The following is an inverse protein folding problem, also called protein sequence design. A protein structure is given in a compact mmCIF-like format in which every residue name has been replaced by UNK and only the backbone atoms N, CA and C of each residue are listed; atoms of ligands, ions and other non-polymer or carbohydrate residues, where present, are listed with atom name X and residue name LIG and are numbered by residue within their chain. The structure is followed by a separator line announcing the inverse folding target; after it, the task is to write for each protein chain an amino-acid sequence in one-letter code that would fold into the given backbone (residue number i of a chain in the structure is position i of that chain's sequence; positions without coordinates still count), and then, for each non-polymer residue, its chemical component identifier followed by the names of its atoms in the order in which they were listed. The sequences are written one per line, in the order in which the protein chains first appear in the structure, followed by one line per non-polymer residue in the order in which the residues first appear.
data_IF_925003038642
#
_entry.id   IF_925003038642
#
_cell.length_a   1.000
_cell.length_b   1.000
_cell.length_c   1.000
_cell.angle_alpha   90.00
_cell.angle_beta   90.00
_cell.angle_gamma   90.00
#
_symmetry.space_group_name_H-M   'P 1'
#
loop_
_entity.id
_entity.type
_entity.pdbx_description
1 polymer ?
#
# COMPACT_ATOMS: atom_id res chain seq x y z
N UNK A 1 -1.95 -10.26 -11.51
CA UNK A 1 -0.86 -11.20 -10.83
C UNK A 1 -0.15 -9.62 -9.68
N UNK A 2 -0.07 -9.83 -8.69
CA UNK A 2 0.60 -9.16 -7.61
C UNK A 2 2.12 -8.76 -7.57
N UNK A 3 1.99 -7.36 -7.75
CA UNK A 3 3.35 -6.65 -7.85
C UNK A 3 3.63 -6.21 -6.05
N UNK A 4 4.44 -6.47 -5.37
CA UNK A 4 4.99 -6.44 -4.29
C UNK A 4 6.54 -5.91 -3.94
N UNK A 5 6.20 -4.53 -3.43
CA UNK A 5 7.57 -4.21 -3.20
C UNK A 5 7.79 -3.33 -1.50
N UNK A 6 8.23 -3.68 -0.87
CA UNK A 6 8.77 -2.93 0.44
C UNK A 6 8.55 -2.00 0.64
N UNK A 7 7.99 -1.42 1.42
CA UNK A 7 8.01 0.40 1.98
C UNK A 7 8.09 0.59 3.46
N UNK A 8 8.44 1.77 3.65
CA UNK A 8 8.34 2.06 5.41
C UNK A 8 7.35 2.88 5.47
N UNK A 9 5.84 2.23 6.63
CA UNK A 9 5.15 3.04 7.19
C UNK A 9 5.22 4.32 8.06
N UNK A 10 5.23 5.85 7.09
CA UNK A 10 5.54 6.87 8.25
C UNK A 10 3.75 7.25 8.77
N UNK A 11 2.81 6.99 8.70
CA UNK A 11 1.31 7.59 9.18
C UNK A 11 0.31 7.00 8.87
N UNK A 12 -0.23 6.38 9.94
CA UNK A 12 -1.61 6.07 9.20
C UNK A 12 -2.77 7.31 9.89
N UNK A 13 -3.69 7.59 9.13
CA UNK A 13 -4.75 8.20 9.01
C UNK A 13 -6.05 7.55 9.33
N UNK A 14 -7.01 7.91 9.70
CA UNK A 14 -8.67 7.63 9.74
C UNK A 14 -8.98 8.10 8.45
N UNK A 15 -10.04 8.17 7.58
CA UNK A 15 -10.31 8.60 6.27
C UNK A 15 -11.50 8.81 6.71
N UNK A 16 -12.32 8.03 7.51
CA UNK A 16 -13.96 7.81 7.87
C UNK A 16 -14.66 6.09 7.25
N UNK A 17 -15.64 5.99 7.77
CA UNK A 17 -16.02 4.02 7.65
C UNK A 17 -15.22 3.56 7.38
N UNK A 18 -14.48 3.61 8.66
CA UNK A 18 -13.35 1.94 8.70
C UNK A 18 -12.79 2.26 7.99
N UNK A 19 -12.39 3.28 6.87
CA UNK A 19 -11.31 3.10 6.04
C UNK A 19 -10.14 4.36 6.90
N UNK A 20 -8.94 3.31 6.11
CA UNK A 20 -7.44 3.92 7.16
C UNK A 20 -6.65 4.08 5.62
N UNK A 21 -5.79 4.91 6.13
CA UNK A 21 -4.58 5.56 4.34
C UNK A 21 -3.45 5.91 5.63
N UNK A 22 -2.49 4.99 4.84
CA UNK A 22 -1.07 5.21 5.17
C UNK A 22 -0.56 5.73 4.04
N UNK A 23 0.51 6.81 5.01
CA UNK A 23 1.53 7.60 3.97
C UNK A 23 2.21 6.58 4.29
N UNK A 24 2.82 5.98 2.90
CA UNK A 24 4.54 5.27 2.72
C UNK A 24 5.37 6.02 2.52
N UNK A 25 6.64 5.03 2.55
CA UNK A 25 7.76 5.74 2.15
C UNK A 25 8.84 4.82 1.34
N UNK A 26 8.91 4.40 -0.16
CA UNK A 26 9.96 3.28 -0.74
C UNK A 26 11.27 3.44 -0.69
N UNK A 27 11.74 2.63 -0.71
CA UNK A 27 12.84 3.19 -1.14
C UNK A 27 14.00 3.91 -1.66
N UNK A 28 13.84 4.00 -2.61
CA UNK A 28 13.88 5.10 -3.47
C UNK A 28 13.65 6.35 -2.65
N UNK A 29 13.05 6.74 -2.00
CA UNK A 29 12.98 7.96 -1.50
C UNK A 29 11.30 8.11 -1.68
N UNK A 30 10.94 7.70 -2.69
CA UNK A 30 9.47 8.16 -3.44
C UNK A 30 8.40 7.87 -2.22
N UNK A 31 7.63 9.13 -1.84
CA UNK A 31 6.22 8.73 -0.87
C UNK A 31 4.98 8.88 -1.35
N UNK A 32 3.87 8.02 -0.72
CA UNK A 32 2.63 8.16 -1.36
C UNK A 32 1.61 7.64 -0.21
N UNK A 33 0.22 8.33 -0.71
CA UNK A 33 -1.04 7.86 0.55
C UNK A 33 -1.60 6.26 -0.34
N UNK A 34 -1.81 5.47 0.56
CA UNK A 34 -2.67 4.65 -0.05
C UNK A 34 -3.76 3.99 1.16
N UNK A 35 -4.29 3.17 1.02
CA UNK A 35 -5.20 2.12 1.57
C UNK A 35 -4.61 1.24 2.49
N UNK A 36 -4.69 1.58 3.84
CA UNK A 36 -3.76 0.53 4.82
C UNK A 36 -4.85 -0.74 5.14
N UNK A 37 -4.02 -1.61 5.69
CA UNK A 37 -4.52 -2.68 6.08
C UNK A 37 -4.97 -2.44 8.04
N UNK A 38 -5.79 -3.31 8.49
CA UNK A 38 -5.83 -3.60 9.73
C UNK A 38 -4.99 -3.53 10.27
N UNK A 39 -4.59 -2.94 11.49
CA UNK A 39 -3.39 -3.51 12.55
C UNK A 39 -2.12 -2.52 11.78
N UNK A 40 -2.01 -1.72 10.78
CA UNK A 40 -0.76 -1.03 10.43
C UNK A 40 -0.70 -0.11 11.40
N UNK A 41 0.77 -0.25 11.58
CA UNK A 41 1.26 1.00 12.69
C UNK A 41 2.34 2.21 11.93
N UNK A 42 2.88 3.21 12.59
CA UNK A 42 3.91 3.92 11.70
C UNK A 42 5.42 3.36 12.57
N UNK A 43 6.05 3.51 11.67
CA UNK A 43 7.56 2.96 11.85
C UNK A 43 8.10 1.72 11.51
N UNK A 44 6.35 0.69 11.28
CA UNK A 44 6.54 -1.19 10.90
C UNK A 44 6.95 -0.89 9.47
N UNK A 45 8.13 -1.78 9.23
CA UNK A 45 7.89 -2.45 7.84
C UNK A 45 7.11 -2.94 7.29
N UNK A 46 6.33 -2.21 6.00
CA UNK A 46 5.02 -2.50 5.36
C UNK A 46 5.48 -3.62 3.46
N UNK A 47 4.63 -3.93 3.28
CA UNK A 47 4.74 -4.45 2.03
C UNK A 47 3.59 -3.52 1.14
N UNK A 48 3.95 -2.89 0.00
CA UNK A 48 2.97 -2.43 -0.78
C UNK A 48 2.47 -3.55 -2.00
N UNK A 49 1.20 -3.82 -1.25
CA UNK A 49 0.75 -4.58 -2.88
C UNK A 49 -0.26 -3.80 -3.86
N UNK A 50 0.62 -4.27 -4.92
CA UNK A 50 -0.46 -3.84 -6.02
C UNK A 50 -1.13 -5.04 -6.93
N UNK A 51 -2.54 -5.39 -6.85
CA UNK A 51 -3.23 -6.17 -7.62
C UNK A 51 -3.20 -5.38 -9.09
N UNK A 52 -2.58 -6.18 -10.05
CA UNK A 52 -2.81 -5.78 -11.54
C UNK A 52 -3.83 -6.68 -11.88
N UNK A 53 -5.12 -6.32 -12.90
CA UNK A 53 -5.70 -7.36 -13.56
C UNK A 53 -5.13 -7.31 -15.13
N UNK A 54 -5.01 -8.08 -15.87
CA UNK A 54 -4.93 -7.93 -17.10
C UNK A 54 -6.65 -8.26 -17.95
N UNK A 55 -6.72 -6.54 -18.18
CA UNK A 55 -7.61 -6.66 -19.54
C UNK A 55 -7.31 -6.07 -21.08
N UNK A 56 -7.49 -7.58 -21.56
CA UNK A 56 -6.76 -7.78 -22.65
C UNK A 56 -5.40 -6.58 -23.73
N UNK A 57 -4.28 -7.24 -23.17
CA UNK A 57 -3.43 -6.51 -24.00
C UNK A 57 -3.08 -5.39 -23.03
N UNK A 58 -3.65 -4.90 -21.81
CA UNK A 58 -3.49 -3.60 -20.65
C UNK A 58 -3.08 -4.26 -18.96
N UNK A 59 -1.99 -3.51 -18.94
CA UNK A 59 -1.72 -3.81 -17.18
C UNK A 59 -2.57 -2.59 -16.98
N UNK A 60 -3.56 -2.44 -15.90
CA UNK A 60 -4.17 -1.84 -14.78
C UNK A 60 -3.88 -2.04 -13.31
N UNK A 61 -3.63 -1.14 -12.79
CA UNK A 61 -3.82 -1.42 -11.38
C UNK A 61 -5.18 -1.52 -11.09
N UNK A 62 -5.69 -2.88 -10.27
CA UNK A 62 -7.38 -2.83 -10.15
C UNK A 62 -7.58 -2.89 -8.43
N UNK A 63 -6.31 -3.07 -7.60
CA UNK A 63 -6.43 -2.40 -6.42
C UNK A 63 -4.57 -1.56 -5.26
N UNK A 64 -4.81 -1.20 -4.71
CA UNK A 64 -3.20 -0.80 -3.84
C UNK A 64 -3.73 -0.72 -2.75
N UNK A 65 -2.74 -1.53 -1.88
CA UNK A 65 -2.83 -1.79 -0.07
C UNK A 65 -1.54 -1.67 0.33
N UNK A 66 -1.60 -1.18 1.43
CA UNK A 66 -0.08 -1.83 2.20
C UNK A 66 -0.74 -2.84 2.91
N UNK A 67 0.14 -3.78 3.48
CA UNK A 67 -0.10 -5.05 4.34
C UNK A 67 1.30 -5.13 4.99
N UNK A 68 1.24 -5.83 6.14
CA UNK A 68 2.38 -6.13 6.77
C UNK A 68 3.16 -7.46 6.31
N UNK A 69 4.70 -6.90 6.53
CA UNK A 69 5.78 -8.07 6.32
C UNK A 69 5.75 -9.23 7.14
N UNK A 70 5.24 -10.38 6.50
CA UNK A 70 5.34 -11.60 7.84
C UNK A 70 6.95 -12.04 7.92
#
# INVERSE_FOLDING_TARGET
MNLITECTVRKVKRAGNGLRIAMVELPDGTFGELPAAEGLKPGEPAQLAVTVGLQMGRLYPRAMRAERKG
#
